data_IF_797535111476
#
_entry.id   IF_797535111476
#
_cell.length_a   1.000
_cell.length_b   1.000
_cell.length_c   1.000
_cell.angle_alpha   90.00
_cell.angle_beta   90.00
_cell.angle_gamma   90.00
#
_symmetry.space_group_name_H-M   'P 1'
#
loop_
_entity.id
_entity.type
_entity.pdbx_description
1 polymer ?
#
# COMPACT_ATOMS: atom_id res chain seq x y z
N UNK A 1 15.02 20.72 -31.10
CA UNK A 1 14.09 20.86 -29.32
C UNK A 1 13.46 19.22 -29.68
N UNK A 2 13.95 18.58 -28.81
CA UNK A 2 13.34 17.24 -28.31
C UNK A 2 12.83 17.74 -27.05
N UNK A 3 10.95 17.78 -27.40
CA UNK A 3 10.17 16.87 -26.62
C UNK A 3 10.47 16.17 -26.07
N UNK A 4 11.16 16.42 -24.96
CA UNK A 4 11.43 14.42 -24.48
C UNK A 4 10.11 15.02 -23.36
N UNK A 5 9.60 13.38 -24.02
CA UNK A 5 8.25 13.21 -23.24
C UNK A 5 8.52 13.57 -21.74
N UNK A 6 8.14 14.44 -20.51
CA UNK A 6 7.73 14.89 -19.30
C UNK A 6 5.96 14.46 -19.54
N UNK A 7 6.06 13.30 -20.25
CA UNK A 7 4.48 12.60 -19.27
C UNK A 7 5.62 11.56 -18.28
N UNK A 8 5.49 12.45 -16.94
CA UNK A 8 5.86 11.76 -16.15
C UNK A 8 4.97 10.70 -16.18
N UNK A 9 5.30 9.73 -16.08
CA UNK A 9 4.52 8.45 -15.51
C UNK A 9 3.87 8.60 -14.58
N UNK A 10 2.43 8.84 -14.99
CA UNK A 10 1.41 9.34 -13.69
C UNK A 10 0.69 7.62 -13.45
N UNK A 11 1.72 6.75 -13.30
CA UNK A 11 1.78 5.45 -13.76
C UNK A 11 2.33 4.65 -12.53
N UNK A 12 1.46 3.86 -12.16
CA UNK A 12 1.91 2.67 -11.49
C UNK A 12 3.11 3.17 -10.18
N UNK A 13 2.60 3.55 -9.06
CA UNK A 13 2.82 3.54 -7.89
C UNK A 13 2.88 2.18 -7.25
N UNK A 14 3.81 1.58 -7.51
CA UNK A 14 4.24 0.56 -6.71
C UNK A 14 4.76 0.64 -5.39
N UNK A 15 4.21 -0.19 -4.07
CA UNK A 15 5.14 -0.15 -2.82
C UNK A 15 5.15 -1.56 -2.32
N UNK A 16 6.19 -1.85 -1.98
CA UNK A 16 6.76 -3.46 -1.23
C UNK A 16 6.80 -2.73 0.13
N UNK A 17 5.69 -3.92 0.97
CA UNK A 17 5.66 -3.93 2.53
C UNK A 17 5.50 -5.72 2.76
N UNK A 18 6.38 -5.52 3.76
CA UNK A 18 6.35 -7.02 4.45
C UNK A 18 5.41 -7.27 5.43
N UNK A 19 4.87 -9.08 4.65
CA UNK A 19 3.70 -9.07 5.24
C UNK A 19 3.46 -9.08 6.81
N UNK A 20 4.29 -9.37 7.70
CA UNK A 20 4.48 -9.34 9.39
C UNK A 20 4.01 -7.71 9.17
N UNK A 21 4.24 -6.52 8.94
CA UNK A 21 3.61 -5.18 9.53
C UNK A 21 2.37 -5.15 8.52
N UNK A 22 1.59 -6.09 8.00
CA UNK A 22 -0.17 -5.99 7.60
C UNK A 22 -0.88 -6.81 8.55
N UNK A 23 -2.19 -6.59 8.48
CA UNK A 23 -3.19 -7.08 9.17
C UNK A 23 -4.05 -7.32 7.72
N UNK A 24 -4.20 -8.15 7.14
CA UNK A 24 -4.96 -9.04 6.43
C UNK A 24 -6.36 -9.51 6.52
N UNK A 25 -7.29 -9.21 6.04
CA UNK A 25 -8.98 -9.43 6.15
C UNK A 25 -9.34 -10.27 5.07
N UNK A 26 -9.83 -11.17 4.93
CA UNK A 26 -10.22 -12.54 4.53
C UNK A 26 -11.94 -12.80 4.05
N UNK A 27 -12.56 -12.67 3.15
CA UNK A 27 -13.84 -12.99 3.26
C UNK A 27 -14.64 -14.25 3.70
N UNK A 28 -14.76 -14.36 4.87
CA UNK A 28 -14.66 -15.71 5.78
C UNK A 28 -13.79 -16.20 6.24
N UNK A 29 -12.42 -15.38 6.84
CA UNK A 29 -11.19 -15.90 6.71
C UNK A 29 -10.59 -16.53 6.30
N UNK A 30 -10.97 -17.52 5.01
CA UNK A 30 -10.62 -18.63 4.04
C UNK A 30 -10.86 -17.88 2.57
N UNK A 31 -11.87 -16.98 2.10
CA UNK A 31 -11.88 -16.90 0.97
C UNK A 31 -10.94 -15.78 -0.31
N UNK A 32 -11.66 -14.70 -0.14
CA UNK A 32 -10.87 -13.62 -1.32
C UNK A 32 -10.36 -12.66 -0.23
N UNK A 33 -8.88 -12.23 -0.73
CA UNK A 33 -8.46 -10.86 0.41
C UNK A 33 -9.04 -9.58 -0.18
N UNK A 34 -10.14 -8.68 0.85
CA UNK A 34 -10.66 -8.20 1.30
C UNK A 34 -10.19 -6.72 1.25
N UNK A 35 -9.37 -6.69 2.37
CA UNK A 35 -8.53 -4.97 2.45
C UNK A 35 -7.24 -5.23 3.24
N UNK A 36 -6.13 -5.11 3.39
CA UNK A 36 -5.16 -5.17 3.86
C UNK A 36 -4.99 -3.51 4.73
N UNK A 37 -4.44 -3.70 6.27
CA UNK A 37 -4.49 -2.70 7.12
C UNK A 37 -2.36 -2.28 7.32
N UNK A 38 -2.01 -1.38 7.66
CA UNK A 38 -0.60 -1.49 8.23
C UNK A 38 -0.81 -1.93 9.68
N UNK A 39 -0.11 -2.66 10.42
CA UNK A 39 0.16 -2.31 11.80
C UNK A 39 0.33 -1.14 12.40
N UNK A 40 -0.10 -0.53 13.66
CA UNK A 40 0.52 0.89 13.99
C UNK A 40 1.74 1.20 13.88
N UNK A 41 2.69 0.17 14.45
CA UNK A 41 4.45 0.68 14.46
C UNK A 41 4.58 1.28 12.81
N UNK A 42 4.62 0.01 12.10
CA UNK A 42 4.85 0.53 10.67
C UNK A 42 4.00 1.87 10.28
N UNK A 43 2.70 2.13 10.43
CA UNK A 43 2.30 2.82 10.21
C UNK A 43 2.79 4.29 10.32
N UNK A 44 3.21 4.63 12.25
CA UNK A 44 4.20 5.56 12.40
C UNK A 44 5.57 5.79 11.52
N UNK A 45 6.13 4.54 11.46
CA UNK A 45 7.17 4.90 10.65
C UNK A 45 7.46 5.32 9.49
N UNK A 46 5.93 5.27 8.80
CA UNK A 46 5.63 5.27 7.32
C UNK A 46 5.18 6.62 7.12
N UNK A 47 4.85 7.23 8.21
CA UNK A 47 4.07 8.50 8.53
C UNK A 47 5.42 9.60 8.63
N UNK A 48 6.41 9.36 9.29
CA UNK A 48 7.65 9.90 10.15
C UNK A 48 8.34 10.05 8.89
N UNK A 49 8.72 8.79 8.05
CA UNK A 49 9.29 9.01 6.77
C UNK A 49 8.90 9.67 5.52
N UNK A 50 7.61 9.87 5.81
CA UNK A 50 6.44 10.60 4.49
C UNK A 50 6.55 9.25 3.25
N UNK A 51 6.63 8.17 3.80
CA UNK A 51 6.47 6.64 2.64
C UNK A 51 5.13 7.00 2.35
N UNK A 52 4.17 6.97 3.13
CA UNK A 52 2.67 7.07 2.88
C UNK A 52 1.78 8.00 3.35
N UNK A 53 1.67 8.97 2.64
CA UNK A 53 0.79 10.22 3.12
C UNK A 53 -0.61 10.24 2.81
N UNK A 54 -1.46 11.09 3.26
CA UNK A 54 -2.74 11.37 3.11
C UNK A 54 -2.98 11.53 1.32
N UNK A 55 -1.85 12.87 0.92
CA UNK A 55 -1.77 13.29 -0.28
C UNK A 55 -1.34 11.99 -1.24
N UNK A 56 -0.73 11.00 -0.89
CA UNK A 56 0.15 10.23 -2.04
C UNK A 56 -0.49 8.53 -2.06
N UNK A 57 -1.38 8.81 -0.65
CA UNK A 57 -1.95 7.09 -0.64
C UNK A 57 -2.73 6.38 -1.62
N UNK A 58 -3.60 7.51 -2.24
CA UNK A 58 -4.36 6.85 -3.52
C UNK A 58 -3.57 7.16 -4.71
N UNK A 59 -2.52 7.49 -4.90
CA UNK A 59 -1.58 7.31 -6.42
C UNK A 59 -0.88 6.03 -6.07
N UNK A 60 -0.98 4.87 -5.09
CA UNK A 60 -0.62 3.60 -4.98
C UNK A 60 -1.44 2.79 -5.76
N UNK A 61 -1.03 1.74 -6.80
CA UNK A 61 -1.67 1.00 -7.85
C UNK A 61 -1.70 0.15 -7.38
N UNK A 62 -0.32 -0.42 -6.82
CA UNK A 62 -0.02 -1.79 -6.47
C UNK A 62 0.52 -2.02 -5.43
N UNK A 63 0.59 -3.15 -4.48
CA UNK A 63 1.18 -3.62 -3.78
C UNK A 63 1.42 -4.80 -3.41
N UNK A 64 3.02 -4.62 -3.33
CA UNK A 64 3.99 -5.89 -3.50
C UNK A 64 4.19 -6.41 -1.46
N UNK A 65 3.48 -7.37 -1.82
CA UNK A 65 3.52 -8.35 -0.40
C UNK A 65 4.81 -9.01 -0.29
N UNK A 66 5.56 -8.91 0.60
CA UNK A 66 6.99 -9.47 0.71
C UNK A 66 7.02 -10.66 2.05
N UNK A 67 7.11 -11.57 1.78
CA UNK A 67 7.26 -13.11 3.06
C UNK A 67 7.96 -14.22 2.76
N UNK A 68 9.18 -14.06 3.39
CA UNK A 68 10.17 -15.10 3.41
C UNK A 68 10.99 -15.10 1.83
N UNK A 69 11.08 -14.40 1.69
CA UNK A 69 12.19 -14.48 0.11
C UNK A 69 10.80 -14.25 -1.08
N UNK A 70 9.83 -14.47 -0.79
CA UNK A 70 9.14 -14.42 -2.02
C UNK A 70 8.32 -12.91 -2.09
N UNK A 71 7.27 -12.34 -3.16
CA UNK A 71 7.27 -11.58 -3.43
C UNK A 71 5.42 -11.44 -3.90
N UNK A 72 4.58 -11.07 -3.68
CA UNK A 72 3.17 -10.64 -3.95
C UNK A 72 2.60 -9.82 -4.73
N UNK A 73 2.56 -9.58 -6.06
CA UNK A 73 1.90 -7.96 -6.54
C UNK A 73 0.45 -8.04 -6.60
N UNK A 74 -0.20 -7.31 -6.08
CA UNK A 74 -1.66 -7.38 -5.99
C UNK A 74 -2.22 -5.69 -6.60
N UNK A 75 -2.29 -5.30 -7.09
CA UNK A 75 -3.19 -4.74 -7.38
C UNK A 75 -4.48 -4.09 -6.42
N UNK A 76 -4.40 -2.72 -5.95
CA UNK A 76 -5.24 -2.55 -5.13
C UNK A 76 -6.50 -1.08 -5.94
N UNK A 77 -7.39 -0.87 -5.64
CA UNK A 77 -8.29 -0.15 -5.60
C UNK A 77 -7.76 1.34 -5.25
N UNK A 78 -6.90 2.77 -5.57
CA UNK A 78 -6.33 3.39 -5.28
C UNK A 78 -7.05 4.52 -4.61
N UNK A 79 -8.52 4.64 -5.35
CA UNK A 79 -9.65 5.37 -4.98
C UNK A 79 -10.21 4.93 -3.76
N UNK A 80 -10.06 3.65 -3.18
CA UNK A 80 -10.37 2.87 -1.92
C UNK A 80 -9.61 3.09 -0.80
N UNK A 81 -8.49 3.45 -1.47
CA UNK A 81 -7.28 4.18 0.16
C UNK A 81 -7.30 4.85 0.86
N UNK A 82 -7.88 4.35 2.06
CA UNK A 82 -7.59 5.83 2.73
C UNK A 82 -6.78 5.58 4.21
N UNK A 83 -6.86 6.61 5.45
CA UNK A 83 -6.34 6.71 6.77
C UNK A 83 -7.49 6.36 7.39
N UNK A 84 -7.00 5.32 8.85
CA UNK A 84 -7.83 5.24 9.83
C UNK A 84 -7.78 5.41 10.55
N UNK A 85 -8.47 5.87 11.48
CA UNK A 85 -8.24 5.83 13.24
C UNK A 85 -7.54 4.64 13.82
N UNK A 86 -6.41 4.81 14.30
CA UNK A 86 -5.67 3.32 14.76
C UNK A 86 -7.01 2.99 16.01
N UNK A 87 -6.83 1.50 15.89
CA UNK A 87 -7.52 0.58 16.43
C UNK A 87 -6.52 0.72 18.03
N UNK A 88 -6.52 1.54 18.98
CA UNK A 88 -5.34 1.38 20.12
C UNK A 88 -5.66 0.34 21.03
N UNK A 89 -6.64 -0.47 21.37
CA UNK A 89 -6.87 -1.51 22.04
C UNK A 89 -8.02 -0.77 23.27
#
# INVERSE_FOLDING_TARGET
>A
MEAVVEREAKGMKEIAIQEKDLTLQWRGNTGKLVKVRLKNTRAMEMWYNKQITEENIQEITTLNIIKNGKSLALEVYPEKSIYVKPNLG
#
